data_IF_644103584836
#
_entry.id   IF_644103584836
#
_cell.length_a   1.000
_cell.length_b   1.000
_cell.length_c   1.000
_cell.angle_alpha   90.00
_cell.angle_beta   90.00
_cell.angle_gamma   90.00
#
_symmetry.space_group_name_H-M   'P 1'
#
loop_
_entity.id
_entity.type
_entity.pdbx_description
1 polymer ?
#
# COMPACT_ATOMS: atom_id res chain seq x y z
N UNK A 1 27.53 18.92 -32.25
CA UNK A 1 26.76 17.53 -31.77
C UNK A 1 25.46 17.79 -30.97
N UNK A 2 24.43 17.59 -31.83
CA UNK A 2 23.23 17.52 -31.58
C UNK A 2 23.27 17.30 -29.79
N UNK A 3 22.61 17.40 -28.12
CA UNK A 3 22.75 17.10 -27.57
C UNK A 3 21.69 15.48 -27.41
N UNK A 4 21.98 14.69 -26.75
CA UNK A 4 20.62 13.96 -26.24
C UNK A 4 20.52 13.99 -25.66
N UNK A 5 18.76 13.98 -25.45
CA UNK A 5 17.83 14.42 -24.63
C UNK A 5 17.30 13.38 -23.69
N UNK A 6 17.03 13.07 -22.30
CA UNK A 6 16.26 12.17 -21.58
C UNK A 6 15.34 13.28 -20.88
N UNK A 7 14.31 12.00 -21.29
CA UNK A 7 12.75 12.36 -20.90
C UNK A 7 12.46 11.26 -19.68
N UNK A 8 12.11 11.21 -18.54
CA UNK A 8 11.91 10.61 -17.54
C UNK A 8 10.01 11.15 -17.16
N UNK A 9 9.26 9.99 -17.36
CA UNK A 9 8.05 9.71 -16.86
C UNK A 9 7.77 8.71 -15.97
N UNK A 10 7.22 9.67 -14.62
CA UNK A 10 6.49 8.69 -13.68
C UNK A 10 5.09 8.43 -13.79
N UNK A 11 4.45 7.66 -13.40
CA UNK A 11 3.19 7.34 -13.04
C UNK A 11 2.39 6.85 -11.71
N UNK A 12 1.45 7.34 -10.94
CA UNK A 12 0.78 6.36 -9.95
C UNK A 12 -0.52 6.77 -9.98
N UNK A 13 -1.45 5.38 -10.08
CA UNK A 13 -2.20 5.88 -10.89
C UNK A 13 -2.43 6.80 -12.07
N UNK A 14 -3.51 7.90 -11.63
CA UNK A 14 -3.91 8.58 -12.74
C UNK A 14 -3.00 10.49 -12.86
N UNK A 15 -1.89 10.26 -11.37
CA UNK A 15 -0.82 10.93 -11.31
C UNK A 15 0.35 10.67 -12.14
N UNK A 16 1.11 11.74 -13.10
CA UNK A 16 1.86 11.78 -13.30
C UNK A 16 2.84 12.84 -13.61
N UNK A 17 4.12 12.68 -13.26
CA UNK A 17 5.31 13.27 -13.31
C UNK A 17 6.14 13.04 -14.61
N UNK A 18 6.56 14.31 -15.18
CA UNK A 18 6.97 14.32 -16.39
C UNK A 18 8.76 15.42 -16.26
N UNK A 19 9.38 14.49 -16.05
CA UNK A 19 10.72 15.43 -15.76
C UNK A 19 12.06 15.27 -17.15
N UNK A 20 13.05 16.66 -17.42
CA UNK A 20 13.93 15.73 -18.42
C UNK A 20 15.27 16.51 -18.03
N UNK A 21 16.17 15.82 -18.56
CA UNK A 21 17.35 16.44 -18.51
C UNK A 21 17.79 17.37 -19.04
N UNK A 22 17.24 17.82 -20.04
CA UNK A 22 16.90 19.41 -20.72
C UNK A 22 17.32 20.58 -20.02
N UNK A 23 18.12 21.26 -20.28
CA UNK A 23 17.76 22.53 -19.52
C UNK A 23 16.89 23.96 -19.83
N UNK A 24 15.64 23.01 -20.44
CA UNK A 24 13.93 23.96 -20.77
C UNK A 24 13.62 22.75 -20.98
N UNK A 25 12.12 23.12 -20.81
CA UNK A 25 11.17 22.49 -20.80
C UNK A 25 11.21 21.56 -22.33
N UNK A 26 10.63 20.54 -22.42
CA UNK A 26 10.49 19.69 -23.57
C UNK A 26 9.01 19.06 -23.72
N UNK A 27 8.38 19.36 -25.01
CA UNK A 27 7.21 19.10 -24.92
C UNK A 27 7.43 17.60 -26.14
N UNK A 28 6.99 16.70 -25.85
CA UNK A 28 6.77 15.47 -26.06
C UNK A 28 5.52 14.83 -26.71
N UNK A 29 4.87 14.36 -27.36
CA UNK A 29 3.86 13.55 -27.61
C UNK A 29 2.19 14.24 -26.42
N UNK A 30 2.52 15.49 -26.75
CA UNK A 30 1.61 16.38 -26.09
C UNK A 30 1.85 16.22 -24.53
N UNK A 31 2.97 15.98 -23.98
CA UNK A 31 2.76 16.06 -22.74
C UNK A 31 4.57 16.95 -22.35
N UNK A 32 4.26 17.74 -21.89
CA UNK A 32 5.69 18.25 -21.25
C UNK A 32 6.55 18.22 -20.02
N UNK A 33 7.56 18.27 -20.38
CA UNK A 33 8.65 17.43 -19.74
C UNK A 33 9.34 19.04 -18.79
N UNK A 34 9.50 19.03 -17.60
CA UNK A 34 9.89 19.89 -16.47
C UNK A 34 11.40 19.82 -16.69
N UNK A 35 12.16 20.86 -16.77
CA UNK A 35 13.68 20.56 -16.19
C UNK A 35 13.93 20.55 -15.11
N UNK A 36 14.61 19.47 -14.74
CA UNK A 36 15.21 19.23 -13.32
C UNK A 36 17.07 19.13 -14.06
N UNK A 37 17.76 20.23 -13.32
CA UNK A 37 19.16 20.22 -13.13
C UNK A 37 19.93 19.61 -12.95
N UNK A 38 20.63 18.41 -12.80
CA UNK A 38 21.50 17.65 -12.22
C UNK A 38 20.80 16.28 -11.65
N UNK A 39 19.63 16.11 -12.65
CA UNK A 39 19.04 15.19 -12.68
C UNK A 39 20.28 14.02 -13.37
N UNK A 40 20.42 12.70 -13.03
CA UNK A 40 21.29 11.87 -13.15
C UNK A 40 20.62 10.50 -13.60
N UNK A 41 21.21 9.53 -13.77
CA UNK A 41 21.19 8.47 -14.03
C UNK A 41 22.23 7.43 -13.96
N UNK A 42 22.14 6.11 -13.02
CA UNK A 42 23.32 5.01 -13.28
C UNK A 42 23.31 4.49 -14.96
N UNK A 43 24.07 3.85 -15.37
CA UNK A 43 23.97 3.07 -16.60
C UNK A 43 22.98 2.06 -16.74
N UNK A 44 22.05 2.00 -17.75
CA UNK A 44 21.64 0.77 -17.65
C UNK A 44 21.93 -0.69 -18.10
N UNK A 45 22.69 -0.86 -17.05
CA UNK A 45 23.15 -2.72 -16.70
C UNK A 45 21.64 -3.75 -17.17
N UNK A 46 21.91 -4.57 -18.62
CA UNK A 46 21.40 -5.53 -19.17
C UNK A 46 22.28 -6.85 -18.64
N UNK A 47 22.71 -6.94 -17.61
CA UNK A 47 23.62 -8.25 -17.51
C UNK A 47 22.72 -9.66 -17.93
N UNK A 48 21.17 -9.90 -17.62
CA UNK A 48 20.73 -10.61 -17.19
C UNK A 48 19.25 -10.21 -17.70
N UNK A 49 18.19 -11.36 -18.37
CA UNK A 49 16.63 -11.52 -18.34
C UNK A 49 16.26 -10.83 -17.11
N UNK A 50 17.09 -11.35 -15.54
CA UNK A 50 16.45 -11.06 -14.81
C UNK A 50 16.62 -9.65 -13.80
N UNK A 51 17.62 -8.60 -13.98
CA UNK A 51 18.71 -7.67 -13.65
C UNK A 51 19.15 -6.67 -14.90
N UNK A 52 17.62 -6.21 -14.83
CA UNK A 52 17.92 -4.58 -15.38
C UNK A 52 17.49 -3.47 -14.64
N UNK A 53 18.51 -3.19 -13.69
CA UNK A 53 18.58 -2.19 -12.87
C UNK A 53 18.85 -0.99 -13.19
N UNK A 54 18.28 0.45 -12.94
CA UNK A 54 18.82 1.88 -13.21
C UNK A 54 18.60 2.38 -11.77
N UNK A 55 19.41 3.30 -11.54
CA UNK A 55 19.08 4.10 -10.10
C UNK A 55 19.03 5.73 -10.97
N UNK A 56 17.98 5.82 -10.79
CA UNK A 56 17.45 7.81 -10.79
C UNK A 56 17.84 8.75 -9.82
N UNK A 57 18.56 9.58 -10.38
CA UNK A 57 18.96 10.49 -8.66
C UNK A 57 18.23 11.87 -9.15
N UNK A 58 17.85 12.59 -8.44
CA UNK A 58 16.90 14.03 -8.64
C UNK A 58 17.66 14.80 -7.11
N UNK A 59 18.17 15.88 -8.03
CA UNK A 59 19.01 16.67 -6.73
C UNK A 59 18.24 17.95 -5.97
N UNK A 60 17.04 17.16 -5.95
CA UNK A 60 15.96 17.49 -4.90
C UNK A 60 14.82 16.61 -4.59
N UNK A 61 14.88 16.77 -3.09
CA UNK A 61 13.80 15.62 -2.56
C UNK A 61 12.35 16.29 -2.72
N UNK A 62 11.89 17.18 -3.19
CA UNK A 62 10.62 18.32 -3.79
C UNK A 62 10.59 18.22 -5.24
N UNK A 63 9.68 17.24 -5.92
CA UNK A 63 9.31 17.82 -7.18
C UNK A 63 7.81 17.71 -7.44
N UNK A 64 7.79 18.87 -8.04
CA UNK A 64 6.31 18.75 -8.05
C UNK A 64 6.00 18.59 -9.47
N UNK A 65 4.82 17.97 -9.66
CA UNK A 65 4.18 18.10 -11.26
C UNK A 65 3.87 19.06 -11.66
N UNK A 66 2.75 19.24 -13.02
CA UNK A 66 2.46 20.26 -13.19
C UNK A 66 0.72 20.67 -12.61
N UNK A 67 0.70 19.59 -11.80
CA UNK A 67 -0.53 19.78 -11.09
C UNK A 67 -0.33 20.49 -9.25
N UNK A 68 0.86 20.74 -9.13
CA UNK A 68 1.64 21.28 -7.96
C UNK A 68 1.49 20.21 -6.66
N UNK A 69 1.75 18.94 -7.47
CA UNK A 69 2.06 17.40 -6.16
C UNK A 69 3.18 17.03 -6.52
N UNK A 70 3.88 17.15 -5.17
CA UNK A 70 4.95 16.43 -4.76
C UNK A 70 5.29 14.95 -4.71
N UNK A 71 6.26 14.41 -5.84
CA UNK A 71 6.75 13.20 -6.01
C UNK A 71 6.95 12.28 -4.53
N UNK A 72 7.89 13.26 -3.84
CA UNK A 72 7.99 12.75 -2.60
C UNK A 72 6.95 12.24 -1.79
N UNK A 73 6.19 12.93 -1.29
CA UNK A 73 4.98 12.39 -0.74
C UNK A 73 4.27 11.62 -1.13
N UNK A 74 4.50 10.58 -2.46
CA UNK A 74 3.48 9.44 -2.37
C UNK A 74 4.89 8.57 -1.71
N UNK A 75 5.77 8.67 -1.67
CA UNK A 75 6.68 7.53 -0.52
C UNK A 75 6.45 7.63 0.66
N UNK A 76 6.30 8.82 1.00
CA UNK A 76 6.41 8.88 2.52
C UNK A 76 4.97 8.67 3.27
N UNK A 77 5.60 7.92 4.36
CA UNK A 77 4.60 6.81 4.57
C UNK A 77 3.50 5.87 4.61
N UNK A 78 3.62 5.30 3.28
CA UNK A 78 2.40 4.73 2.51
C UNK A 78 3.07 3.71 2.07
N UNK A 79 1.92 2.74 2.22
CA UNK A 79 2.32 1.44 1.58
C UNK A 79 1.25 1.41 -0.13
N UNK A 80 2.34 1.10 -0.79
CA UNK A 80 1.82 1.46 -2.21
C UNK A 80 0.81 0.27 -2.70
N UNK A 81 -0.43 0.63 -2.94
CA UNK A 81 -0.71 -0.02 -3.44
C UNK A 81 -0.84 0.21 -4.80
N UNK A 82 -0.30 -0.49 -6.14
CA UNK A 82 -0.05 -0.57 -7.03
C UNK A 82 1.41 0.12 -8.15
N UNK A 83 2.19 0.50 -7.08
CA UNK A 83 3.66 0.69 -7.30
C UNK A 83 3.55 1.97 -8.52
N UNK A 84 4.88 2.66 -8.32
CA UNK A 84 5.09 3.80 -9.39
C UNK A 84 5.70 3.41 -10.56
N UNK A 85 5.54 3.48 -11.76
CA UNK A 85 6.20 2.84 -13.09
C UNK A 85 6.90 4.30 -13.55
N UNK A 86 7.96 3.88 -14.22
CA UNK A 86 8.71 4.56 -14.41
C UNK A 86 8.70 4.11 -16.15
N UNK A 87 9.20 5.50 -17.21
CA UNK A 87 9.82 5.22 -18.34
C UNK A 87 10.72 6.59 -18.85
N UNK A 88 12.26 6.09 -19.73
CA UNK A 88 12.87 6.91 -19.81
C UNK A 88 13.19 6.24 -21.32
N UNK A 89 12.92 7.71 -21.73
CA UNK A 89 13.23 8.00 -23.51
C UNK A 89 14.19 8.74 -23.74
N UNK A 90 14.90 8.17 -24.65
CA UNK A 90 15.75 9.57 -25.58
C UNK A 90 15.87 9.93 -26.54
N UNK A 91 15.34 11.29 -25.90
CA UNK A 91 15.37 11.79 -27.96
C UNK A 91 16.57 12.48 -28.29
N UNK A 92 16.79 11.65 -29.75
CA UNK A 92 17.68 12.16 -30.05
C UNK A 92 17.39 12.27 -31.87
N UNK A 93 17.94 13.53 -32.27
CA UNK A 93 17.54 13.81 -34.10
C UNK A 93 15.93 13.92 -34.20
N UNK A 94 14.75 13.88 -33.45
CA UNK A 94 13.58 13.81 -33.50
C UNK A 94 12.83 12.50 -33.52
N UNK A 95 13.80 11.50 -33.44
CA UNK A 95 13.82 9.39 -32.69
C UNK A 95 13.53 9.98 -31.51
N UNK A 96 12.71 9.10 -30.95
CA UNK A 96 12.26 8.37 -29.60
C UNK A 96 12.97 7.13 -29.23
N UNK A 97 13.70 6.78 -28.65
CA UNK A 97 14.21 5.51 -28.15
C UNK A 97 13.79 5.58 -26.64
N UNK A 98 12.88 4.04 -26.29
CA UNK A 98 12.55 3.60 -24.93
C UNK A 98 13.68 3.03 -24.33
N UNK A 99 14.85 3.71 -23.30
CA UNK A 99 15.92 3.25 -22.78
C UNK A 99 15.41 2.30 -21.49
N UNK A 100 14.61 2.66 -20.97
CA UNK A 100 14.47 1.17 -19.44
C UNK A 100 12.36 2.01 -19.53
N UNK A 101 11.58 0.99 -19.25
CA UNK A 101 10.47 0.82 -18.82
C UNK A 101 10.12 -0.31 -17.44
N UNK A 102 9.82 0.23 -16.82
CA UNK A 102 9.69 -0.47 -15.45
C UNK A 102 8.77 0.36 -13.87
N UNK A 103 9.45 -0.33 -12.91
CA UNK A 103 8.56 0.23 -11.46
C UNK A 103 9.97 0.19 -10.58
N UNK A 104 9.37 1.65 -10.15
CA UNK A 104 10.21 2.24 -8.88
C UNK A 104 10.27 1.05 -7.50
N UNK A 105 11.05 0.47 -6.87
CA UNK A 105 10.74 -0.57 -6.33
C UNK A 105 11.79 -0.15 -4.48
N UNK A 106 12.28 1.32 -4.79
CA UNK A 106 13.28 1.38 -3.46
C UNK A 106 13.18 2.91 -3.53
N UNK A 107 12.65 3.98 -3.01
CA UNK A 107 12.80 5.13 -2.96
C UNK A 107 14.07 5.43 -1.83
N UNK A 108 15.28 6.62 -2.00
CA UNK A 108 15.89 6.74 -1.31
C UNK A 108 16.35 7.97 -1.13
N UNK A 109 15.85 8.94 0.44
CA UNK A 109 16.30 9.93 0.58
C UNK A 109 17.81 10.25 1.46
N UNK A 110 18.79 11.37 0.73
CA UNK A 110 19.60 11.35 1.52
C UNK A 110 18.91 13.49 2.18
N UNK A 111 18.67 13.03 3.31
CA UNK A 111 18.16 14.83 3.78
C UNK A 111 19.79 15.25 3.56
N UNK A 112 20.96 15.38 3.73
CA UNK A 112 22.05 16.00 4.40
C UNK A 112 22.55 16.67 2.48
N UNK A 113 22.03 15.46 1.73
CA UNK A 113 22.09 16.10 0.18
C UNK A 113 20.94 16.67 -0.53
N UNK A 114 19.99 16.70 0.21
CA UNK A 114 18.92 17.20 -0.44
C UNK A 114 17.88 16.25 -1.77
N UNK A 115 18.61 15.18 -2.00
CA UNK A 115 18.57 14.46 -3.29
C UNK A 115 17.70 13.56 -3.03
N UNK A 116 17.14 12.67 -4.19
CA UNK A 116 15.48 11.63 -4.13
C UNK A 116 16.35 10.60 -5.24
N UNK A 117 16.98 9.15 -4.46
CA UNK A 117 17.18 8.62 -5.07
C UNK A 117 16.47 7.46 -5.71
N UNK A 118 15.61 7.19 -7.01
CA UNK A 118 14.98 6.17 -7.05
C UNK A 118 15.68 4.82 -7.48
N UNK A 119 15.59 3.65 -7.00
CA UNK A 119 15.57 2.33 -7.61
C UNK A 119 14.58 1.72 -8.59
N UNK A 120 14.87 1.47 -9.70
CA UNK A 120 14.05 1.26 -10.62
C UNK A 120 14.58 -0.23 -11.33
N UNK A 121 13.79 -1.14 -11.15
CA UNK A 121 13.33 -2.81 -11.70
C UNK A 121 12.68 -2.71 -12.98
N UNK A 122 13.20 -3.70 -13.86
CA UNK A 122 12.31 -3.68 -14.96
C UNK A 122 11.12 -4.31 -15.40
N UNK A 123 10.36 -4.32 -16.00
CA UNK A 123 9.00 -5.09 -15.98
C UNK A 123 9.08 -6.47 -15.72
N UNK A 124 9.95 -7.19 -16.08
CA UNK A 124 10.83 -8.55 -16.70
C UNK A 124 10.68 -8.78 -15.16
N UNK A 125 11.22 -8.26 -14.12
CA UNK A 125 11.39 -8.82 -12.63
C UNK A 125 10.14 -9.37 -12.12
N UNK A 126 9.33 -9.44 -12.65
CA UNK A 126 7.98 -9.90 -12.60
C UNK A 126 8.42 -11.77 -12.75
N UNK A 127 8.75 -11.73 -14.06
CA UNK A 127 9.38 -13.46 -13.85
C UNK A 127 9.89 -14.38 -13.04
N UNK A 128 10.62 -13.45 -12.47
CA UNK A 128 11.52 -14.20 -10.86
C UNK A 128 10.17 -14.67 -9.65
N UNK A 129 9.45 -14.11 -9.91
CA UNK A 129 7.89 -14.40 -9.09
C UNK A 129 7.76 -15.79 -8.82
N UNK A 130 8.07 -16.81 -7.38
CA UNK A 130 7.43 -18.03 -7.32
C UNK A 130 6.43 -18.08 -7.63
N UNK A 131 5.82 -19.03 -8.85
CA UNK A 131 4.91 -19.30 -9.21
C UNK A 131 3.82 -20.09 -7.81
N UNK A 132 4.45 -20.66 -7.49
CA UNK A 132 4.04 -21.76 -6.45
C UNK A 132 4.06 -20.95 -5.43
N UNK A 133 3.17 -19.77 -4.70
CA UNK A 133 3.42 -19.28 -3.26
C UNK A 133 2.49 -19.90 -2.23
N UNK A 134 1.67 -20.90 -2.50
CA UNK A 134 1.29 -21.63 -1.64
C UNK A 134 1.96 -22.83 -0.66
N UNK A 135 2.31 -22.84 0.32
CA UNK A 135 2.68 -23.74 1.07
C UNK A 135 1.84 -24.49 2.04
N UNK A 136 2.14 -25.78 2.12
CA UNK A 136 1.54 -26.44 3.30
C UNK A 136 2.36 -26.02 4.65
N UNK A 137 1.29 -25.76 5.27
CA UNK A 137 1.62 -24.58 7.08
C UNK A 137 0.54 -24.88 7.86
N UNK A 138 0.44 -24.74 9.14
CA UNK A 138 -0.19 -24.66 9.95
C UNK A 138 -0.99 -23.64 10.28
N UNK A 139 -0.26 -22.70 9.76
CA UNK A 139 -1.27 -21.31 9.84
C UNK A 139 -2.24 -21.04 8.72
N UNK A 140 -3.16 -20.44 8.15
CA UNK A 140 -4.00 -19.62 7.36
C UNK A 140 -3.06 -19.23 6.27
N UNK A 141 -3.10 -19.81 5.19
CA UNK A 141 -2.58 -18.70 3.60
C UNK A 141 -3.04 -17.90 2.85
N UNK A 142 -4.51 -17.63 3.58
CA UNK A 142 -5.28 -16.51 2.71
C UNK A 142 -4.84 -15.36 3.38
N UNK A 143 -4.90 -14.04 3.13
CA UNK A 143 -5.32 -13.03 3.65
C UNK A 143 -6.51 -12.34 4.31
N UNK A 144 -6.52 -11.78 5.32
CA UNK A 144 -7.59 -11.31 5.11
C UNK A 144 -8.74 -10.69 4.04
N UNK A 145 -9.78 -10.70 3.80
CA UNK A 145 -10.82 -10.03 2.86
C UNK A 145 -10.01 -10.38 1.49
N UNK A 146 -9.47 -11.50 1.24
CA UNK A 146 -8.83 -11.42 -0.07
C UNK A 146 -10.48 -12.63 -0.64
N UNK A 147 -10.46 -12.80 -1.77
CA UNK A 147 -11.47 -13.50 -2.38
C UNK A 147 -11.53 -15.45 -2.21
N UNK A 148 -9.95 -15.76 -1.62
CA UNK A 148 -9.96 -16.96 -0.78
C UNK A 148 -10.27 -17.08 0.75
N UNK A 149 -10.14 -15.79 1.79
CA UNK A 149 -10.83 -15.69 2.49
C UNK A 149 -11.81 -15.51 2.50
N UNK A 150 -12.70 -14.61 1.64
CA UNK A 150 -13.79 -14.47 1.10
C UNK A 150 -14.63 -13.65 2.13
N UNK A 151 -13.85 -13.07 2.98
CA UNK A 151 -14.83 -11.99 4.00
C UNK A 151 -14.95 -10.49 3.31
N UNK A 152 -15.91 -9.91 3.44
CA UNK A 152 -15.84 -8.78 2.56
C UNK A 152 -15.76 -7.65 3.96
N UNK A 153 -14.45 -6.53 3.11
CA UNK A 153 -14.33 -5.77 4.03
C UNK A 153 -15.46 -4.58 4.40
N UNK A 154 -16.75 -4.87 3.68
CA UNK A 154 -17.69 -3.80 4.19
C UNK A 154 -18.40 -4.61 5.23
N UNK A 155 -18.72 -5.57 4.98
CA UNK A 155 -19.53 -6.14 6.23
C UNK A 155 -18.76 -6.51 7.58
N UNK A 156 -17.69 -5.93 7.99
CA UNK A 156 -16.77 -5.75 9.15
C UNK A 156 -15.96 -4.53 9.22
N UNK A 157 -16.21 -3.64 8.60
CA UNK A 157 -16.03 -2.22 8.52
C UNK A 157 -16.77 -1.57 9.38
N UNK A 158 -16.20 -0.93 10.48
CA UNK A 158 -17.23 0.30 11.53
C UNK A 158 -16.16 1.44 11.31
N UNK A 159 -17.25 2.88 11.28
CA UNK A 159 -16.42 4.29 11.39
C UNK A 159 -16.10 4.80 12.69
N UNK A 160 -15.07 4.74 12.86
CA UNK A 160 -14.63 5.74 13.76
C UNK A 160 -14.24 7.24 13.48
N UNK A 161 -13.73 7.90 14.98
CA UNK A 161 -13.73 9.69 14.44
C UNK A 161 -12.61 9.72 15.63
N UNK A 162 -11.48 10.10 15.23
CA UNK A 162 -10.28 10.62 16.31
C UNK A 162 -10.30 11.36 16.92
N UNK A 163 -10.66 10.98 18.39
CA UNK A 163 -10.37 11.86 19.79
C UNK A 163 -8.80 12.39 19.78
N UNK A 164 -7.62 11.51 19.79
CA UNK A 164 -6.68 12.13 20.45
C UNK A 164 -5.62 11.67 19.75
N UNK A 165 -4.57 11.75 19.10
CA UNK A 165 -3.14 11.20 18.30
C UNK A 165 -2.05 11.16 19.37
N UNK A 166 -1.55 10.62 19.83
CA UNK A 166 -0.16 10.58 20.72
C UNK A 166 0.73 9.61 19.80
N UNK A 167 1.56 9.85 19.11
CA UNK A 167 2.36 9.39 18.06
C UNK A 167 1.95 8.28 17.38
N UNK A 168 1.82 7.11 17.72
CA UNK A 168 1.70 5.91 16.69
C UNK A 168 0.21 5.53 17.53
N UNK A 169 -0.10 5.80 18.77
CA UNK A 169 -1.39 5.65 19.50
C UNK A 169 -2.30 6.69 18.95
N UNK A 170 -3.95 6.43 18.46
CA UNK A 170 -4.56 7.04 18.49
C UNK A 170 -5.77 6.53 19.41
N UNK A 171 -6.60 7.45 19.88
CA UNK A 171 -7.82 7.25 20.48
C UNK A 171 -8.93 7.67 19.66
N UNK A 172 -10.04 6.53 19.67
CA UNK A 172 -11.52 7.20 18.86
C UNK A 172 -12.66 6.60 19.46
N UNK A 173 -13.29 7.59 19.00
CA UNK A 173 -14.79 7.16 19.72
C UNK A 173 -15.79 6.13 18.18
N UNK A 174 -16.24 5.25 18.29
CA UNK A 174 -17.06 4.46 17.42
C UNK A 174 -18.31 5.49 17.00
N UNK A 175 -18.27 5.72 15.30
CA UNK A 175 -19.31 6.63 14.63
C UNK A 175 -20.49 5.42 15.15
N UNK A 176 -21.31 6.22 15.55
CA UNK A 176 -23.15 5.59 15.65
C UNK A 176 -23.72 5.24 14.12
N UNK A 177 -24.35 3.97 14.34
CA UNK A 177 -24.61 3.95 12.75
C UNK A 177 -26.24 3.57 13.19
N UNK A 178 -26.89 3.68 11.92
CA UNK A 178 -28.55 4.14 11.82
C UNK A 178 -28.41 2.36 11.96
N UNK A 179 -29.62 2.16 12.59
CA UNK A 179 -30.67 1.09 12.99
C UNK A 179 -31.28 0.78 11.23
N UNK A 180 -30.82 -0.50 10.95
CA UNK A 180 -31.59 -0.46 10.05
C UNK A 180 -33.21 -1.83 9.88
N UNK A 181 -33.96 -1.82 9.72
CA UNK A 181 -35.10 -2.98 9.20
C UNK A 181 -34.65 -4.32 8.72
N UNK A 182 -35.28 -5.23 8.77
CA UNK A 182 -34.83 -6.70 8.29
C UNK A 182 -34.87 -6.42 6.81
N UNK A 183 -35.06 -5.41 6.01
CA UNK A 183 -35.55 -5.14 4.35
C UNK A 183 -34.80 -3.96 4.02
N UNK A 184 -33.90 -3.65 5.29
CA UNK A 184 -32.32 -2.55 5.02
C UNK A 184 -33.13 -1.37 4.72
N UNK A 185 -34.09 -0.96 5.19
CA UNK A 185 -35.12 0.41 5.46
C UNK A 185 -34.55 1.36 7.09
N UNK A 186 -34.04 2.45 7.01
CA UNK A 186 -33.81 3.05 7.98
C UNK A 186 -35.40 2.93 9.28
N UNK A 187 -34.87 2.74 10.47
CA UNK A 187 -35.53 2.86 11.64
C UNK A 187 -35.82 4.27 12.32
N UNK A 188 -36.89 4.46 12.54
CA UNK A 188 -36.88 6.01 13.50
C UNK A 188 -37.75 6.01 14.53
N UNK A 189 -37.57 6.35 15.35
CA UNK A 189 -37.99 6.67 16.42
C UNK A 189 -39.82 7.12 16.36
N UNK A 190 -40.44 7.62 17.29
CA UNK A 190 -41.73 7.67 17.95
C UNK A 190 -42.00 9.71 17.23
N UNK A 191 -40.95 10.18 17.58
CA UNK A 191 -40.46 11.65 16.82
C UNK A 191 -40.12 11.66 15.94
N UNK A 192 -40.03 11.07 14.81
CA UNK A 192 -39.38 11.26 13.49
C UNK A 192 -37.95 11.02 13.00
N UNK A 193 -36.84 10.86 14.64
CA UNK A 193 -35.23 10.96 14.14
C UNK A 193 -35.05 9.28 13.94
N UNK A 194 -33.97 9.36 13.22
CA UNK A 194 -33.20 7.97 13.04
C UNK A 194 -32.40 7.49 14.57
N UNK A 195 -33.04 6.28 14.11
CA UNK A 195 -32.60 5.62 15.74
C UNK A 195 -30.86 5.25 15.42
N UNK A 196 -29.98 5.49 15.78
CA UNK A 196 -28.59 5.45 16.02
C UNK A 196 -27.80 4.42 16.85
N UNK A 197 -27.46 3.52 16.51
CA UNK A 197 -26.72 2.30 17.55
C UNK A 197 -25.42 2.72 17.78
N UNK A 198 -24.20 2.56 18.98
CA UNK A 198 -23.31 2.90 18.96
C UNK A 198 -23.00 1.22 19.35
N UNK A 199 -22.08 0.10 18.47
CA UNK A 199 -21.65 -0.36 18.91
C UNK A 199 -20.48 -0.48 19.72
N UNK A 200 -20.31 -1.07 20.59
CA UNK A 200 -19.20 -1.28 21.81
C UNK A 200 -18.48 -2.82 21.15
N UNK A 201 -16.95 -2.59 20.96
CA UNK A 201 -15.98 -3.69 20.71
C UNK A 201 -15.10 -4.42 21.46
N UNK A 202 -14.67 -5.85 21.82
CA UNK A 202 -14.18 -5.90 23.10
C UNK A 202 -12.49 -5.66 22.72
N UNK A 203 -11.31 -5.13 23.74
CA UNK A 203 -10.45 -5.02 23.60
C UNK A 203 -9.83 -6.33 22.90
N UNK A 204 -8.55 -5.44 22.19
CA UNK A 204 -7.90 -6.65 21.01
C UNK A 204 -8.89 -6.91 19.41
N UNK A 205 -10.13 -6.59 19.53
CA UNK A 205 -10.63 -6.41 18.23
C UNK A 205 -10.46 -6.06 17.15
N UNK A 206 -9.74 -4.87 17.06
CA UNK A 206 -9.13 -4.62 16.13
C UNK A 206 -7.06 -4.65 15.81
N UNK A 207 -6.69 -5.90 16.61
CA UNK A 207 -5.71 -6.20 16.55
C UNK A 207 -5.38 -7.14 15.09
N UNK A 208 -4.14 -6.51 14.71
CA UNK A 208 -3.92 -6.89 13.47
C UNK A 208 -4.66 -6.49 12.62
N UNK A 209 -5.46 -5.57 12.41
CA UNK A 209 -6.71 -4.91 11.62
C UNK A 209 -6.14 -4.00 10.54
N UNK A 210 -6.87 -3.16 9.85
CA UNK A 210 -6.71 -2.02 9.00
C UNK A 210 -7.23 -0.52 8.90
N UNK A 211 -6.85 0.29 9.06
CA UNK A 211 -7.45 1.31 8.81
C UNK A 211 -7.38 2.12 7.90
N UNK A 212 -8.07 2.47 6.94
CA UNK A 212 -8.36 3.08 5.53
C UNK A 212 -8.43 4.47 5.95
N UNK A 213 -7.80 5.39 5.18
CA UNK A 213 -8.22 6.85 5.09
C UNK A 213 -7.57 7.27 3.63
N UNK A 214 -7.84 7.77 2.80
CA UNK A 214 -7.25 8.73 1.47
C UNK A 214 -6.88 7.45 0.87
N UNK A 215 -7.24 6.51 0.80
CA UNK A 215 -7.18 4.90 -0.23
C UNK A 215 -6.16 4.34 0.14
N UNK A 216 -5.18 5.02 1.72
CA UNK A 216 -3.80 3.56 2.34
C UNK A 216 -4.74 3.51 3.42
N UNK A 217 -4.53 2.33 3.21
CA UNK A 217 -4.20 1.22 4.04
C UNK A 217 -3.54 1.11 5.40
N UNK A 218 -3.23 1.37 6.67
CA UNK A 218 -2.36 1.04 7.61
C UNK A 218 -2.79 -0.03 8.59
N UNK A 219 -1.84 -0.37 9.29
CA UNK A 219 -1.66 -1.77 9.32
C UNK A 219 -2.33 -1.37 11.49
N UNK A 220 -2.50 -1.62 11.89
CA UNK A 220 -3.39 -1.58 13.36
C UNK A 220 -2.69 -2.71 14.14
N UNK A 221 -1.58 -2.80 14.59
CA UNK A 221 -0.46 -3.48 15.68
C UNK A 221 -1.82 -4.37 16.63
N UNK A 222 -1.87 -3.26 17.71
CA UNK A 222 -2.69 -3.59 18.84
C UNK A 222 -3.84 -2.44 18.89
N UNK A 223 -4.90 -3.10 20.02
CA UNK A 223 -5.95 -2.57 20.52
C UNK A 223 -6.72 -2.59 21.52
N UNK A 224 -6.77 -1.46 22.13
CA UNK A 224 -8.32 -1.69 23.44
C UNK A 224 -9.39 -1.03 22.73
N UNK A 225 -10.64 -0.95 24.05
CA UNK A 225 -11.96 -0.67 23.74
C UNK A 225 -12.02 0.34 22.32
N UNK A 226 -11.02 1.83 22.50
CA UNK A 226 -11.23 3.01 22.62
C UNK A 226 -9.61 3.79 22.44
N UNK A 227 -8.73 2.63 21.75
CA UNK A 227 -7.55 3.41 21.83
C UNK A 227 -6.92 1.91 20.40
N UNK A 228 -6.31 2.69 19.94
CA UNK A 228 -5.33 1.17 18.44
C UNK A 228 -3.85 1.72 18.32
N UNK A 229 -2.75 1.37 18.34
CA UNK A 229 -1.63 1.76 17.95
C UNK A 229 -1.23 1.27 16.52
N UNK A 230 -0.66 2.46 15.38
CA UNK A 230 -0.64 1.96 14.30
C UNK A 230 1.22 1.28 14.21
N UNK A 231 1.14 0.53 13.12
CA UNK A 231 2.54 0.20 12.79
C UNK A 231 3.88 1.28 12.22
N UNK A 232 2.96 2.30 11.27
CA UNK A 232 3.38 3.29 11.16
C UNK A 232 2.40 4.28 11.33
N UNK A 233 3.32 5.74 11.39
CA UNK A 233 2.68 7.29 11.20
C UNK A 233 2.02 7.38 9.93
N UNK A 234 0.71 7.69 10.51
CA UNK A 234 -0.22 8.20 9.24
C UNK A 234 -0.26 9.64 8.30
N UNK A 235 0.41 9.82 7.29
CA UNK A 235 0.43 11.02 7.10
C UNK A 235 -1.02 12.13 6.67
N UNK A 236 -1.03 13.07 7.87
CA UNK A 236 -2.33 14.15 7.19
C UNK A 236 -3.67 12.79 8.39
N UNK A 237 -3.18 12.32 9.37
CA UNK A 237 -4.40 12.32 10.38
C UNK A 237 -4.15 13.57 11.12
N UNK A 238 -5.71 13.53 11.50
CA UNK A 238 -5.69 14.65 12.72
C UNK A 238 -7.26 14.74 13.55
N UNK A 239 -7.35 15.14 14.56
CA UNK A 239 -8.22 14.76 15.49
C UNK A 239 -9.35 15.34 14.95
N UNK A 240 -10.42 14.70 15.35
CA UNK A 240 -12.36 14.93 14.42
C UNK A 240 -12.29 14.36 13.35
N UNK A 241 -11.39 13.12 12.23
CA UNK A 241 -11.07 12.86 11.39
C UNK A 241 -11.93 11.72 11.25
N UNK A 242 -13.15 11.01 10.27
CA UNK A 242 -13.63 10.02 10.42
C UNK A 242 -12.93 9.42 9.52
N UNK A 243 -13.07 7.73 9.76
CA UNK A 243 -12.84 7.03 8.34
C UNK A 243 -12.84 4.87 9.09
N UNK A 244 -13.00 4.64 8.27
CA UNK A 244 -13.55 2.81 7.99
C UNK A 244 -12.56 2.28 9.01
N UNK A 245 -12.75 1.56 9.79
CA UNK A 245 -11.20 0.33 10.66
C UNK A 245 -12.37 -0.95 10.30
N UNK A 246 -11.13 -2.32 10.30
CA UNK A 246 -11.51 -3.36 10.05
C UNK A 246 -11.00 -4.32 11.41
N UNK A 247 -11.74 -5.34 11.99
CA UNK A 247 -10.62 -6.65 12.66
C UNK A 247 -9.85 -6.93 11.92
N UNK A 248 -8.48 -7.37 12.18
CA UNK A 248 -7.28 -7.99 11.81
C UNK A 248 -7.38 -10.12 12.42
N UNK A 249 -6.61 -10.63 11.04
CA UNK A 249 -6.75 -12.10 11.54
C UNK A 249 -5.09 -12.29 12.02
N UNK A 250 -5.11 -13.35 13.17
CA UNK A 250 -3.48 -13.66 13.29
C UNK A 250 -3.38 -15.09 12.49
N UNK A 251 -4.28 -15.41 11.49
CA UNK A 251 -4.16 -16.64 10.56
C UNK A 251 -4.44 -18.16 11.64
N UNK A 252 -4.78 -17.98 12.96
CA UNK A 252 -4.81 -19.18 13.43
C UNK A 252 -6.41 -19.87 13.06
N UNK A 253 -6.45 -20.88 13.45
CA UNK A 253 -8.29 -21.18 13.12
C UNK A 253 -9.14 -20.84 14.39
N UNK A 254 -8.36 -20.82 15.76
CA UNK A 254 -9.08 -19.81 16.56
C UNK A 254 -9.76 -18.67 15.78
N UNK A 255 -9.20 -18.33 15.49
CA UNK A 255 -9.64 -16.83 14.90
C UNK A 255 -10.28 -16.79 13.47
N UNK A 256 -10.35 -17.67 13.08
CA UNK A 256 -11.15 -17.71 11.94
C UNK A 256 -12.41 -18.52 12.34
N UNK A 257 -12.17 -19.05 13.13
CA UNK A 257 -13.79 -20.15 13.38
C UNK A 257 -14.48 -19.03 14.37
N UNK A 258 -13.81 -18.64 15.71
CA UNK A 258 -14.67 -17.68 17.07
C UNK A 258 -15.01 -16.85 16.59
N UNK A 259 -14.16 -15.88 15.84
CA UNK A 259 -14.11 -14.13 15.52
C UNK A 259 -14.79 -14.09 14.55
N UNK A 260 -14.31 -15.14 13.05
CA UNK A 260 -15.41 -14.91 11.84
C UNK A 260 -16.46 -15.71 11.86
N UNK A 261 -16.19 -16.60 12.16
CA UNK A 261 -17.46 -18.03 11.32
C UNK A 261 -17.12 -18.51 10.36
N UNK A 262 -15.59 -18.44 10.00
CA UNK A 262 -15.19 -18.48 8.49
C UNK A 262 -14.28 -19.98 8.08
N UNK A 263 -14.46 -20.55 9.27
CA UNK A 263 -14.00 -21.79 9.23
C UNK A 263 -13.57 -22.90 7.93
N UNK A 264 -15.01 -22.73 7.27
CA UNK A 264 -15.46 -23.82 5.71
C UNK A 264 -14.49 -22.74 4.60
N UNK A 265 -13.77 -21.50 5.16
CA UNK A 265 -12.42 -21.03 4.06
C UNK A 265 -10.84 -20.74 4.83
N UNK A 266 -10.95 -21.52 5.88
CA UNK A 266 -9.70 -22.13 6.27
C UNK A 266 -8.49 -22.52 5.70
N UNK A 267 -7.52 -22.65 5.37
CA UNK A 267 -6.73 -22.40 4.21
C UNK A 267 -5.17 -23.30 4.82
N UNK A 268 -5.09 -23.20 6.55
CA UNK A 268 -3.92 -24.52 7.00
C UNK A 268 -4.09 -25.48 7.44
N UNK A 269 -3.22 -26.06 6.98
CA UNK A 269 -3.19 -27.70 7.29
C UNK A 269 -2.64 -28.10 9.07
N UNK A 270 -3.73 -28.44 9.66
CA UNK A 270 -3.28 -28.47 11.36
C UNK A 270 -2.87 -29.48 11.60
N UNK A 271 -2.58 -30.97 10.92
CA UNK A 271 -2.33 -31.88 11.03
C UNK A 271 -0.78 -32.54 10.39
N UNK A 272 -0.40 -31.05 9.64
CA UNK A 272 0.95 -30.88 9.64
C UNK A 272 1.82 -31.80 10.67
N UNK A 273 3.02 -32.86 10.90
CA UNK A 273 3.28 -32.89 11.80
C UNK A 273 4.81 -31.49 12.11
N UNK A 274 5.21 -31.57 13.42
CA UNK A 274 5.69 -30.28 13.51
C UNK A 274 7.25 -30.77 13.58
N UNK A 275 7.72 -31.85 13.15
CA UNK A 275 8.72 -32.49 13.13
C UNK A 275 9.01 -33.41 11.91
N UNK A 276 9.76 -33.50 10.53
CA UNK A 276 10.35 -34.14 9.77
C UNK A 276 10.14 -35.67 10.48
N UNK A 277 9.10 -36.59 10.28
CA UNK A 277 8.78 -37.78 10.20
C UNK A 277 10.02 -38.97 9.89
N UNK A 278 11.08 -38.61 9.08
CA UNK A 278 11.59 -39.58 8.47
C UNK A 278 13.06 -39.35 9.82
N UNK A 279 13.19 -38.54 10.51
CA UNK A 279 14.04 -38.18 11.41
C UNK A 279 13.66 -38.49 12.62
N UNK A 280 12.14 -39.05 13.00
CA UNK A 280 11.94 -39.34 14.44
C UNK A 280 11.78 -40.73 14.69
N UNK A 281 12.13 -41.39 15.24
CA UNK A 281 11.84 -42.62 15.82
C UNK A 281 10.39 -42.88 15.66
N UNK A 282 10.15 -43.65 14.78
CA UNK A 282 8.03 -44.21 15.06
C UNK A 282 8.36 -44.98 15.64
N UNK A 283 9.21 -45.37 16.57
CA UNK A 283 8.99 -46.92 17.03
C UNK A 283 10.33 -47.29 18.24
N UNK A 284 9.79 -46.73 19.48
CA UNK A 284 10.21 -47.12 20.94
C UNK A 284 10.32 -48.94 21.10
#
# INVERSE_FOLDING_TARGET
MKARVELYQLKHGDKVWSFTSARKAVVHNSIEYLPVRGLQRTAIEDESIDKCDTEVTFPQMHLLNAEGEDLATIFAGKIFYGGVTITILELYQGETLVLHKGRVTQPKYDEDADTLTLVCETGESYLNRNILTRKFQYSCLNSIYDRWCGLKFEDWSFEVEVTAIDGLKISFDVVPTQVLDAAGNPMFDEEGQAIMETKSYPDQWLNLGLMLKGGVHTLITTSSANSFILYRQHVGLAVGDVFPVVPGCDQSKKMCDEKFNNWARYAGHQFIPNSNPIFTQLIK
#
